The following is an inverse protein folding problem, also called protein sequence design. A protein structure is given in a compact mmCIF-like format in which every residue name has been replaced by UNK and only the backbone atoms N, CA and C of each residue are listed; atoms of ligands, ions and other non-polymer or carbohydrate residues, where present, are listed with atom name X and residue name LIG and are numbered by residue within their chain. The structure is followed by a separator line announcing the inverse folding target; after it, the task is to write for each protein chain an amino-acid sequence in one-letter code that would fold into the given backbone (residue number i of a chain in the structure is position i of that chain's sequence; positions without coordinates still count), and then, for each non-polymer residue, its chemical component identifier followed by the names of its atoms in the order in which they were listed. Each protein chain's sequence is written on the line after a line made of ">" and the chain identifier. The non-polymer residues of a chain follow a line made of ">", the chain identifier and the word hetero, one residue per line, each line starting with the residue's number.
data_IF_673869828327
#
_entry.id   IF_673869828327
#
_cell.length_a   1.000
_cell.length_b   1.000
_cell.length_c   1.000
_cell.angle_alpha   90.00
_cell.angle_beta   90.00
_cell.angle_gamma   90.00
#
_symmetry.space_group_name_H-M   'P 1'
#
loop_
_entity.id
_entity.type
_entity.pdbx_description
1 polymer ?
#
# COMPACT_ATOMS: atom_id res chain seq x y z
N UNK A 1 -26.78 -3.13 21.09
CA UNK A 1 -27.93 -3.14 20.24
C UNK A 1 -27.47 -2.84 18.83
N UNK A 2 -27.30 -3.54 18.22
CA UNK A 2 -26.37 -4.07 16.96
C UNK A 2 -26.53 -2.30 16.00
N UNK A 3 -25.53 -1.94 16.01
CA UNK A 3 -24.75 -2.03 14.17
C UNK A 3 -24.46 -2.69 13.22
N UNK A 4 -24.95 -3.15 12.01
CA UNK A 4 -24.17 -4.01 10.82
C UNK A 4 -23.15 -3.46 10.82
N UNK A 5 -21.79 -4.39 11.12
CA UNK A 5 -20.72 -4.21 11.18
C UNK A 5 -19.79 -5.00 9.68
N UNK A 6 -20.56 -4.18 8.75
CA UNK A 6 -20.17 -4.59 7.58
C UNK A 6 -19.92 -3.44 6.23
N UNK A 7 -18.62 -3.33 6.50
CA UNK A 7 -18.04 -2.23 5.21
C UNK A 7 -16.71 -2.20 5.71
N UNK A 8 -15.77 -3.27 5.53
CA UNK A 8 -14.38 -2.95 6.12
C UNK A 8 -13.51 -2.81 4.86
N UNK A 9 -13.06 -1.78 4.69
CA UNK A 9 -11.72 -1.00 4.10
C UNK A 9 -11.18 -1.99 2.87
N UNK A 10 -11.11 -0.83 1.86
CA UNK A 10 -10.48 -1.38 0.30
C UNK A 10 -9.15 -0.84 0.11
N UNK A 11 -7.90 -1.48 0.07
CA UNK A 11 -7.30 -0.84 -0.82
C UNK A 11 -5.83 -0.28 -0.17
N UNK A 12 -5.05 -0.77 0.28
CA UNK A 12 -4.25 -0.50 0.35
C UNK A 12 -2.55 -1.02 -1.00
N UNK A 13 -2.32 -0.49 -1.72
CA UNK A 13 -1.00 -0.24 -2.40
C UNK A 13 -0.67 0.90 -2.30
N UNK A 14 0.79 1.10 -2.79
CA UNK A 14 1.69 1.80 -2.43
C UNK A 14 3.51 1.86 -3.54
N UNK A 15 3.10 1.13 -4.43
CA UNK A 15 4.33 1.06 -5.29
C UNK A 15 4.81 2.20 -6.53
N UNK A 16 5.94 2.55 -6.73
CA UNK A 16 6.24 4.28 -7.09
C UNK A 16 6.20 3.98 -8.50
N UNK A 17 5.65 5.18 -9.21
CA UNK A 17 5.65 5.22 -10.72
C UNK A 17 7.16 5.66 -11.24
N UNK A 18 8.08 4.24 -11.69
CA UNK A 18 9.02 5.15 -12.53
C UNK A 18 8.38 5.73 -13.10
N UNK A 19 9.37 6.57 -14.17
CA UNK A 19 9.21 7.12 -14.92
C UNK A 19 9.66 6.87 -17.03
N UNK A 20 8.48 6.83 -17.35
CA UNK A 20 8.43 6.19 -19.20
C UNK A 20 7.60 4.72 -19.10
N UNK A 21 6.33 5.12 -18.95
CA UNK A 21 5.62 3.55 -19.65
C UNK A 21 6.64 2.56 -19.94
N UNK A 22 6.70 2.09 -18.79
CA UNK A 22 7.37 0.76 -18.41
C UNK A 22 6.91 -0.21 -17.13
N UNK A 23 6.57 -1.06 -17.82
CA UNK A 23 5.70 -2.42 -16.45
C UNK A 23 7.19 -3.01 -16.28
N UNK A 24 7.50 -3.19 -15.16
CA UNK A 24 8.04 -4.25 -14.09
C UNK A 24 7.63 -5.61 -14.16
N UNK A 25 8.49 -6.75 -14.43
CA UNK A 25 8.25 -8.14 -13.58
C UNK A 25 8.25 -8.39 -12.43
N UNK A 26 7.22 -9.14 -12.00
CA UNK A 26 7.15 -9.32 -10.00
C UNK A 26 8.30 -10.85 -10.16
N UNK A 27 9.36 -10.90 -9.17
CA UNK A 27 10.07 -12.04 -9.34
C UNK A 27 9.93 -12.92 -7.93
N UNK A 28 9.57 -13.78 -7.58
CA UNK A 28 9.39 -13.92 -5.94
C UNK A 28 10.81 -14.63 -5.70
N UNK A 29 11.14 -14.45 -4.62
CA UNK A 29 12.92 -14.64 -3.43
C UNK A 29 12.64 -16.12 -3.62
N UNK A 30 11.56 -17.15 -3.82
CA UNK A 30 11.74 -18.55 -3.97
C UNK A 30 11.98 -18.97 -5.34
N UNK A 31 12.17 -18.15 -5.98
CA UNK A 31 12.02 -18.82 -7.86
C UNK A 31 13.42 -17.94 -8.04
N UNK A 32 13.89 -17.24 -7.47
CA UNK A 32 15.11 -16.25 -7.91
C UNK A 32 16.10 -17.47 -6.80
N UNK A 33 16.56 -18.43 -6.42
CA UNK A 33 17.41 -18.87 -5.19
C UNK A 33 18.84 -19.56 -6.09
N UNK A 34 19.60 -19.15 -5.87
CA UNK A 34 21.18 -19.00 -6.20
C UNK A 34 21.87 -20.69 -6.15
N UNK A 35 20.79 -21.39 -5.28
CA UNK A 35 20.94 -23.25 -4.85
C UNK A 35 19.53 -23.33 -4.00
N UNK A 36 19.08 -24.80 -5.05
CA UNK A 36 17.87 -24.88 -4.29
C UNK A 36 18.41 -25.95 -2.71
N UNK A 37 19.59 -26.22 -2.35
CA UNK A 37 19.80 -27.10 -1.77
C UNK A 37 19.74 -25.90 -0.08
N UNK A 38 19.85 -24.81 -0.30
CA UNK A 38 20.17 -24.01 0.72
C UNK A 38 18.58 -23.52 1.87
N UNK A 39 17.68 -24.65 2.21
CA UNK A 39 16.86 -25.11 2.83
C UNK A 39 16.55 -24.64 3.91
N UNK A 40 17.89 -24.06 4.69
CA UNK A 40 18.06 -23.86 6.13
C UNK A 40 17.47 -22.01 6.35
N UNK A 41 16.97 -21.35 5.56
CA UNK A 41 16.54 -20.25 5.98
C UNK A 41 14.96 -19.87 5.10
N UNK A 42 14.90 -19.44 5.61
CA UNK A 42 13.24 -18.54 4.95
C UNK A 42 13.43 -17.94 4.13
N UNK A 43 13.80 -18.43 2.45
CA UNK A 43 13.92 -17.31 1.34
C UNK A 43 13.13 -16.24 1.20
N UNK A 44 11.59 -16.44 1.04
CA UNK A 44 10.34 -15.67 1.61
C UNK A 44 10.38 -14.48 2.24
N UNK A 45 11.31 -14.82 2.87
CA UNK A 45 11.38 -13.60 4.10
C UNK A 45 12.29 -12.59 3.56
N UNK A 46 13.36 -12.75 2.22
CA UNK A 46 14.07 -11.82 2.18
C UNK A 46 14.84 -10.94 2.74
N UNK A 47 15.60 -11.59 3.89
CA UNK A 47 16.47 -11.43 4.72
C UNK A 47 18.17 -11.76 4.69
N UNK A 48 18.07 -12.03 3.14
CA UNK A 48 19.51 -12.72 3.07
C UNK A 48 19.83 -12.19 1.77
N UNK A 49 20.41 -11.09 0.72
CA UNK A 49 21.06 -11.16 -0.74
C UNK A 49 22.04 -12.36 -0.64
N UNK A 50 22.46 -13.00 -0.04
CA UNK A 50 23.31 -13.94 -0.62
C UNK A 50 22.88 -15.55 -0.93
N UNK A 51 21.51 -15.70 -0.31
CA UNK A 51 20.51 -16.52 -1.44
C UNK A 51 20.33 -16.31 -2.58
N UNK A 52 19.84 -15.31 -3.19
CA UNK A 52 19.28 -14.36 -3.96
C UNK A 52 19.88 -14.51 -5.16
N UNK A 53 19.59 -14.93 -6.52
CA UNK A 53 20.37 -14.58 -7.68
C UNK A 53 20.20 -13.16 -8.34
N UNK A 54 20.99 -12.22 -8.38
CA UNK A 54 21.30 -10.98 -8.67
C UNK A 54 20.23 -10.43 -9.68
N UNK A 55 20.74 -11.48 -10.94
CA UNK A 55 20.79 -11.60 -12.16
C UNK A 55 19.18 -11.88 -12.68
N UNK A 56 18.64 -11.95 -11.64
CA UNK A 56 16.88 -12.31 -11.67
C UNK A 56 16.05 -11.02 -11.39
N UNK A 57 16.62 -10.76 -10.56
CA UNK A 57 16.48 -9.54 -9.41
C UNK A 57 16.24 -7.71 -9.97
N UNK A 58 17.84 -7.78 -10.35
CA UNK A 58 18.18 -6.26 -10.83
C UNK A 58 16.90 -5.90 -12.02
N UNK A 59 16.76 -4.48 -11.87
CA UNK A 59 15.33 -4.27 -12.43
C UNK A 59 14.57 -4.93 -12.53
N UNK A 60 13.89 -5.38 -11.48
CA UNK A 60 12.72 -6.31 -11.52
C UNK A 60 11.55 -6.14 -10.11
N UNK A 61 10.49 -6.23 -9.87
CA UNK A 61 9.91 -6.11 -8.33
C UNK A 61 10.23 -7.44 -7.82
N UNK A 62 10.66 -7.62 -6.13
CA UNK A 62 11.19 -8.37 -5.55
C UNK A 62 9.96 -8.84 -4.98
N UNK A 63 9.34 -9.69 -4.76
CA UNK A 63 7.91 -10.67 -4.51
C UNK A 63 8.63 -11.06 -2.94
N UNK A 64 8.18 -11.19 -1.53
CA UNK A 64 8.36 -11.66 -0.56
C UNK A 64 7.62 -12.20 0.45
N UNK A 65 7.54 -12.92 1.15
CA UNK A 65 6.52 -13.55 2.33
C UNK A 65 6.80 -12.78 3.60
N UNK A 66 5.61 -12.46 4.55
CA UNK A 66 5.69 -12.28 6.11
C UNK A 66 5.51 -13.49 6.65
N UNK A 67 6.67 -14.41 7.41
CA UNK A 67 6.34 -15.22 8.04
C UNK A 67 6.44 -15.01 9.57
N UNK A 68 6.15 -15.58 10.61
CA UNK A 68 6.19 -15.89 11.64
C UNK A 68 7.16 -15.15 12.46
N UNK A 69 8.78 -15.28 11.64
CA UNK A 69 9.82 -14.44 12.17
C UNK A 69 9.66 -13.11 11.80
N UNK A 70 8.96 -12.61 11.20
CA UNK A 70 8.81 -10.67 11.49
C UNK A 70 8.25 -10.98 12.88
N UNK A 71 7.21 -11.82 13.53
CA UNK A 71 6.61 -11.37 14.74
C UNK A 71 7.36 -11.92 15.92
N UNK A 72 8.48 -12.71 15.99
CA UNK A 72 9.72 -12.87 16.71
C UNK A 72 10.78 -12.06 16.56
N UNK A 73 10.86 -11.48 15.87
CA UNK A 73 11.65 -10.08 15.57
C UNK A 73 13.07 -10.87 14.69
N UNK A 74 13.14 -12.52 14.35
CA UNK A 74 14.49 -12.63 13.46
C UNK A 74 14.70 -12.12 12.12
N UNK A 75 13.32 -11.72 11.29
CA UNK A 75 12.75 -10.77 10.09
C UNK A 75 12.52 -9.38 10.68
N UNK A 76 13.18 -8.61 9.82
CA UNK A 76 12.18 -7.19 9.57
C UNK A 76 12.06 -6.58 7.91
N UNK A 77 11.30 -5.44 7.83
CA UNK A 77 10.58 -4.79 6.79
C UNK A 77 12.28 -4.18 6.16
N UNK A 78 12.74 -3.41 7.12
CA UNK A 78 14.37 -2.77 6.95
C UNK A 78 14.97 -3.62 6.34
N UNK A 79 14.94 -4.96 6.84
CA UNK A 79 16.35 -5.51 6.22
C UNK A 79 15.58 -6.02 4.79
N UNK A 80 14.24 -6.70 4.67
CA UNK A 80 14.02 -6.77 3.45
C UNK A 80 14.22 -5.68 2.39
N UNK A 81 14.09 -4.11 2.57
CA UNK A 81 14.38 -3.26 2.17
C UNK A 81 16.16 -2.86 1.38
N UNK A 82 16.75 -3.24 2.41
CA UNK A 82 18.22 -3.49 2.11
C UNK A 82 18.58 -4.62 1.43
N UNK A 83 17.74 -6.04 1.46
CA UNK A 83 18.17 -7.32 0.60
C UNK A 83 17.96 -6.83 -0.92
N UNK A 84 16.66 -6.34 -1.29
CA UNK A 84 15.95 -5.62 -2.66
C UNK A 84 17.16 -4.51 -3.19
N UNK A 85 17.31 -3.76 -2.36
CA UNK A 85 18.38 -2.79 -2.74
C UNK A 85 19.33 -2.99 -2.80
N UNK A 86 20.12 -4.07 -2.20
CA UNK A 86 21.48 -4.62 -2.71
C UNK A 86 21.84 -5.31 -3.94
N UNK A 87 20.16 -6.02 -4.22
CA UNK A 87 20.12 -6.98 -5.41
C UNK A 87 19.62 -5.90 -6.40
N UNK A 88 19.50 -4.63 -6.46
CA UNK A 88 19.28 -3.70 -7.69
C UNK A 88 17.86 -4.02 -7.78
N UNK A 89 16.75 -4.30 -7.69
CA UNK A 89 15.18 -4.16 -7.50
C UNK A 89 15.32 -2.98 -7.35
N UNK A 90 13.84 -2.70 -8.47
CA UNK A 90 13.36 -1.10 -8.46
C UNK A 90 12.38 -1.10 -7.25
N UNK A 91 11.78 -2.39 -6.68
CA UNK A 91 11.07 -1.73 -5.46
C UNK A 91 10.82 -3.51 -5.09
N UNK A 92 9.91 -3.71 -3.98
CA UNK A 92 9.50 -5.17 -3.05
C UNK A 92 7.89 -4.65 -3.09
N UNK A 93 7.87 -5.83 -2.41
CA UNK A 93 6.21 -6.66 -2.09
C UNK A 93 6.14 -7.77 -0.87
N UNK A 94 5.69 -7.26 0.17
CA UNK A 94 5.70 -7.75 0.99
C UNK A 94 4.66 -8.72 1.70
N UNK A 95 4.25 -9.59 1.41
CA UNK A 95 3.14 -10.64 1.45
C UNK A 95 2.68 -11.26 2.63
N UNK A 96 1.43 -10.83 3.46
CA UNK A 96 1.01 -11.95 5.02
C UNK A 96 0.45 -13.22 4.29
N UNK A 97 1.35 -14.17 4.04
CA UNK A 97 0.75 -15.39 3.87
C UNK A 97 0.22 -16.25 5.14
N UNK A 98 0.42 -16.06 6.53
CA UNK A 98 -0.66 -16.26 7.51
C UNK A 98 -0.34 -15.53 8.53
N UNK A 99 -1.70 -14.95 9.44
CA UNK A 99 -1.96 -14.05 10.48
C UNK A 99 -1.57 -15.00 11.91
N UNK A 100 -0.50 -14.29 12.38
CA UNK A 100 -0.10 -15.16 14.06
C UNK A 100 -0.34 -13.82 14.90
N UNK A 101 -1.50 -14.62 16.29
CA UNK A 101 -1.12 -13.40 17.21
C UNK A 101 -0.06 -12.36 17.60
N UNK A 102 0.42 -11.70 17.90
CA UNK A 102 1.07 -9.99 17.60
C UNK A 102 1.90 -9.92 16.36
N UNK A 103 1.19 -10.20 15.30
CA UNK A 103 1.38 -9.62 14.12
C UNK A 103 1.54 -8.09 14.08
N UNK A 104 2.80 -7.56 14.17
CA UNK A 104 2.75 -6.18 14.32
C UNK A 104 2.84 -5.14 12.34
N UNK A 105 2.66 -4.15 12.23
CA UNK A 105 3.03 -3.28 11.07
C UNK A 105 3.24 -2.00 11.47
N UNK A 106 3.90 -1.87 12.03
CA UNK A 106 4.42 -0.57 12.45
C UNK A 106 5.46 -0.30 10.91
N UNK A 107 5.14 1.20 11.05
CA UNK A 107 5.61 1.88 9.79
C UNK A 107 7.30 1.99 9.70
N UNK A 108 7.65 1.15 9.20
CA UNK A 108 9.31 1.30 8.60
C UNK A 108 9.59 1.85 8.00
N UNK A 109 10.43 3.15 8.03
CA UNK A 109 11.16 3.76 6.84
C UNK A 109 12.10 2.81 5.77
N UNK A 110 11.83 2.48 4.72
CA UNK A 110 12.77 2.12 3.68
C UNK A 110 12.99 3.14 2.72
N UNK A 111 14.17 2.35 1.90
CA UNK A 111 15.08 2.97 1.08
C UNK A 111 15.16 2.60 -0.19
N UNK A 112 13.75 1.85 -0.59
CA UNK A 112 13.31 1.80 -1.73
C UNK A 112 11.81 1.75 -1.97
N UNK A 113 10.88 2.06 -2.58
CA UNK A 113 9.39 1.22 -2.95
C UNK A 113 9.49 0.50 -2.58
N UNK A 114 8.35 0.22 -1.83
CA UNK A 114 7.83 -0.81 -1.09
C UNK A 114 6.37 -0.71 -0.52
N UNK A 115 5.65 -2.44 -0.92
CA UNK A 115 4.46 -2.34 -0.22
C UNK A 115 4.14 -3.94 0.26
N UNK A 116 3.09 -3.52 1.50
CA UNK A 116 3.04 -4.73 2.24
C UNK A 116 1.35 -4.98 2.38
N UNK A 117 1.30 -6.10 1.85
CA UNK A 117 0.18 -6.64 1.87
C UNK A 117 -0.39 -7.10 3.01
N UNK A 118 -1.11 -6.79 4.12
CA UNK A 118 -1.69 -7.38 5.26
C UNK A 118 -2.81 -8.49 5.19
N UNK A 119 -3.38 -8.40 4.47
CA UNK A 119 -4.82 -9.54 4.18
C UNK A 119 -4.51 -10.58 3.44
N UNK A 120 -4.59 -11.90 4.25
CA UNK A 120 -3.80 -13.17 3.93
C UNK A 120 -4.62 -13.63 2.64
N UNK A 121 -5.92 -12.92 2.42
CA UNK A 121 -6.45 -13.00 0.77
C UNK A 121 -5.86 -12.84 -0.20
N UNK A 122 -5.60 -11.41 0.21
CA UNK A 122 -5.17 -10.86 -1.10
C UNK A 122 -3.55 -10.97 -1.62
N UNK A 123 -2.86 -11.46 -0.24
CA UNK A 123 -1.72 -12.07 -0.40
C UNK A 123 -1.64 -13.35 -1.07
N UNK A 124 -2.55 -14.12 -1.23
CA UNK A 124 -2.68 -15.13 -1.60
C UNK A 124 -3.40 -15.42 -3.22
N UNK A 125 -4.21 -14.25 -3.56
CA UNK A 125 -4.58 -14.15 -5.21
C UNK A 125 -3.16 -13.10 -5.79
N UNK A 126 -2.21 -12.50 -4.96
CA UNK A 126 -0.86 -12.00 -5.90
C UNK A 126 -0.32 -13.13 -5.53
N UNK A 127 -0.03 -14.27 -4.83
CA UNK A 127 0.89 -14.93 -5.13
C UNK A 127 0.41 -15.94 -6.42
N UNK A 128 -0.72 -16.63 -6.30
CA UNK A 128 -1.75 -17.14 -7.34
C UNK A 128 -1.44 -16.43 -8.56
N UNK A 129 -1.81 -15.20 -8.80
CA UNK A 129 -1.44 -14.48 -10.23
C UNK A 129 -0.09 -14.38 -10.50
N UNK A 130 1.03 -14.49 -9.88
CA UNK A 130 2.12 -14.54 -9.50
C UNK A 130 2.47 -15.83 -10.49
N UNK A 131 1.89 -17.01 -9.83
CA UNK A 131 2.86 -18.29 -10.21
C UNK A 131 1.88 -18.78 -11.47
N UNK A 132 0.79 -18.13 -11.76
CA UNK A 132 -0.08 -18.32 -12.91
C UNK A 132 0.12 -17.84 -14.32
N UNK A 133 0.77 -16.49 -14.04
CA UNK A 133 1.67 -15.60 -14.85
C UNK A 133 3.38 -15.90 -15.26
N UNK A 134 3.79 -17.06 -14.02
CA UNK A 134 5.42 -17.44 -14.42
C UNK A 134 5.51 -18.66 -15.15
N UNK A 135 5.95 -18.60 -16.34
CA UNK A 135 6.17 -20.07 -16.90
C UNK A 135 6.98 -20.62 -16.54
N UNK A 136 7.17 -22.32 -15.77
CA UNK A 136 7.99 -23.22 -15.15
C UNK A 136 8.32 -24.28 -16.39
N UNK A 137 9.15 -24.93 -15.78
CA UNK A 137 9.73 -26.30 -16.83
C UNK A 137 9.63 -27.00 -15.87
N UNK A 138 9.61 -28.57 -16.36
CA UNK A 138 9.35 -29.83 -15.97
C UNK A 138 10.05 -30.31 -14.42
N UNK A 139 10.90 -29.75 -14.00
CA UNK A 139 11.78 -29.10 -12.80
C UNK A 139 10.88 -28.17 -11.48
N UNK A 140 10.27 -27.71 -12.17
CA UNK A 140 9.25 -26.13 -11.45
C UNK A 140 10.36 -25.04 -11.25
N UNK A 141 11.57 -25.29 -12.36
CA UNK A 141 12.23 -23.95 -12.18
C UNK A 141 11.99 -22.67 -13.31
N UNK A 142 11.98 -21.47 -13.30
CA UNK A 142 11.21 -20.66 -13.66
C UNK A 142 11.77 -20.50 -15.03
N UNK A 143 11.17 -20.42 -16.46
CA UNK A 143 11.57 -20.14 -17.44
C UNK A 143 11.36 -18.76 -17.65
N UNK A 144 10.18 -18.14 -17.10
CA UNK A 144 10.31 -16.85 -17.79
C UNK A 144 9.22 -16.14 -17.34
N UNK A 145 9.63 -14.96 -16.30
CA UNK A 145 8.71 -14.13 -15.62
C UNK A 145 7.95 -13.29 -16.67
N UNK A 146 6.37 -13.45 -16.33
CA UNK A 146 5.38 -12.55 -17.35
C UNK A 146 4.21 -11.68 -16.21
N UNK A 147 4.11 -11.90 -14.90
CA UNK A 147 3.46 -10.75 -13.94
C UNK A 147 3.88 -9.93 -14.14
N UNK A 148 3.25 -8.89 -14.80
CA UNK A 148 3.61 -7.06 -14.93
C UNK A 148 2.35 -6.79 -14.06
N UNK A 149 3.12 -5.95 -13.64
CA UNK A 149 2.23 -5.39 -12.25
C UNK A 149 0.79 -4.37 -12.91
N UNK A 150 -0.42 -4.07 -12.57
CA UNK A 150 -1.21 -3.74 -13.08
C UNK A 150 -1.51 -1.93 -12.42
N UNK A 151 -0.53 -0.90 -13.29
CA UNK A 151 -0.45 0.10 -12.46
C UNK A 151 -1.31 1.14 -12.11
N UNK A 152 -1.70 1.06 -11.28
CA UNK A 152 -2.77 2.13 -10.36
C UNK A 152 -2.16 2.73 -9.13
N UNK A 153 -1.73 3.87 -9.63
CA UNK A 153 -0.89 4.64 -8.47
C UNK A 153 -1.56 4.67 -6.80
N UNK A 154 -1.25 5.15 -6.04
CA UNK A 154 -1.66 5.40 -4.55
C UNK A 154 -0.98 5.80 -3.88
N UNK A 155 -0.91 6.01 -2.31
CA UNK A 155 -2.53 6.51 -1.95
C UNK A 155 -3.45 7.62 -2.86
N UNK A 156 -4.39 7.35 -2.90
CA UNK A 156 -5.38 8.07 -3.81
C UNK A 156 -5.49 9.43 -3.62
N UNK A 157 -5.66 10.21 -2.44
CA UNK A 157 -5.63 11.46 -2.16
C UNK A 157 -5.13 11.63 -0.65
N UNK A 158 -5.30 12.95 -0.43
CA UNK A 158 -4.39 13.10 1.21
C UNK A 158 -5.79 13.88 1.91
N UNK A 159 -5.71 13.83 3.42
CA UNK A 159 -7.02 14.69 4.19
C UNK A 159 -6.02 14.86 5.97
N UNK A 160 -6.74 15.26 6.76
CA UNK A 160 -6.38 15.75 8.18
C UNK A 160 -6.67 14.40 8.74
N UNK A 161 -5.08 13.52 9.38
CA UNK A 161 -5.34 12.24 10.24
C UNK A 161 -4.22 12.55 11.04
N UNK A 162 -4.00 14.02 11.64
CA UNK A 162 -3.24 14.20 12.98
C UNK A 162 -3.73 14.51 13.74
N UNK A 163 -3.87 14.44 14.85
CA UNK A 163 -4.21 14.78 16.29
C UNK A 163 -5.63 15.82 16.30
N UNK A 164 -6.24 14.78 15.57
CA UNK A 164 -7.72 14.74 15.31
C UNK A 164 -8.58 14.96 16.83
N UNK A 165 -9.36 15.63 16.90
CA UNK A 165 -10.40 15.64 18.08
C UNK A 165 -11.35 14.92 17.90
N UNK A 166 -12.12 13.88 18.47
CA UNK A 166 -13.00 13.26 18.21
C UNK A 166 -14.14 12.72 19.08
N UNK A 167 -15.44 12.58 19.47
CA UNK A 167 -16.12 11.83 20.04
C UNK A 167 -15.24 10.27 20.87
N UNK A 168 -15.17 10.04 21.96
CA UNK A 168 -14.51 8.64 22.46
C UNK A 168 -15.69 8.23 23.70
N UNK A 169 -15.67 6.43 23.55
CA UNK A 169 -16.23 5.89 24.75
C UNK A 169 -16.00 6.46 26.14
N UNK A 170 -16.25 7.05 26.92
CA UNK A 170 -15.78 6.87 28.42
C UNK A 170 -15.68 5.35 28.73
N UNK A 171 -16.05 4.20 28.65
CA UNK A 171 -15.72 2.89 28.62
C UNK A 171 -14.38 2.43 27.63
N UNK A 172 -13.79 3.16 27.10
CA UNK A 172 -12.89 2.43 25.53
C UNK A 172 -11.91 2.51 26.12
N UNK A 173 -10.87 1.51 26.30
CA UNK A 173 -10.21 1.44 26.78
C UNK A 173 -8.96 1.12 26.01
N UNK A 174 -8.93 1.53 24.37
CA UNK A 174 -7.92 1.44 23.49
C UNK A 174 -6.40 2.36 23.85
N UNK A 175 -7.18 3.22 24.21
CA UNK A 175 -5.98 4.84 24.69
C UNK A 175 -5.98 5.25 26.30
N UNK A 176 -4.54 5.06 26.78
CA UNK A 176 -5.47 4.69 28.74
C UNK A 176 -5.31 5.97 29.12
N UNK A 177 -4.62 7.41 28.39
CA UNK A 177 -5.05 8.59 28.88
C UNK A 177 -6.44 9.33 28.45
N UNK A 178 -7.44 8.43 27.88
CA UNK A 178 -8.72 8.64 27.87
C UNK A 178 -9.75 8.14 28.35
N UNK A 179 -9.24 7.21 29.02
CA UNK A 179 -10.11 6.22 29.92
C UNK A 179 -10.84 7.38 30.90
N UNK A 180 -12.67 6.84 30.78
CA UNK A 180 -13.08 7.59 31.54
C UNK A 180 -13.50 9.06 30.64
N UNK A 181 -12.99 9.37 29.42
CA UNK A 181 -13.36 10.84 28.79
C UNK A 181 -14.36 10.47 27.46
N UNK A 182 -15.15 11.84 27.44
CA UNK A 182 -15.81 11.42 26.35
C UNK A 182 -15.28 12.29 25.12
N UNK A 183 -14.32 12.35 24.84
CA UNK A 183 -13.49 12.99 24.17
C UNK A 183 -11.92 12.32 23.55
N UNK A 184 -11.37 11.82 23.08
CA UNK A 184 -9.88 11.90 22.13
C UNK A 184 -9.42 12.80 21.54
N UNK A 185 -8.03 12.95 21.56
CA UNK A 185 -7.13 13.31 20.33
C UNK A 185 -6.26 12.26 19.94
N UNK A 186 -6.41 11.70 18.70
CA UNK A 186 -5.53 10.81 18.05
C UNK A 186 -5.06 11.07 16.97
N UNK A 187 -4.39 10.36 16.26
CA UNK A 187 -3.44 10.00 14.96
C UNK A 187 -3.52 8.83 14.58
N UNK A 188 -3.86 9.07 12.92
CA UNK A 188 -3.84 7.54 12.19
C UNK A 188 -4.49 7.81 11.04
N UNK A 189 -4.54 6.54 9.48
CA UNK A 189 -4.86 7.43 8.39
C UNK A 189 -6.29 6.94 8.45
N UNK A 190 -6.44 5.81 10.00
CA UNK A 190 -7.85 5.68 10.40
C UNK A 190 -8.86 7.08 10.77
N UNK A 191 -8.17 7.96 10.98
CA UNK A 191 -8.65 9.15 11.48
C UNK A 191 -8.98 10.39 10.03
N UNK A 192 -8.06 10.30 9.07
CA UNK A 192 -8.28 10.69 7.55
C UNK A 192 -9.46 10.19 6.61
N UNK A 193 -9.49 8.54 6.57
CA UNK A 193 -10.73 8.13 6.24
C UNK A 193 -12.18 8.83 6.31
N UNK A 194 -12.52 8.98 7.49
CA UNK A 194 -13.55 9.28 7.40
C UNK A 194 -14.28 11.10 7.32
N UNK A 195 -13.06 11.45 7.45
CA UNK A 195 -13.00 12.85 6.66
C UNK A 195 -13.40 12.75 5.15
N UNK A 196 -12.53 11.87 4.29
CA UNK A 196 -12.72 11.52 3.26
C UNK A 196 -14.33 10.77 2.90
N UNK A 197 -14.82 10.45 3.85
CA UNK A 197 -16.06 9.94 3.62
C UNK A 197 -17.06 10.58 3.88
N UNK A 198 -16.90 11.43 4.82
CA UNK A 198 -18.09 12.87 5.90
C UNK A 198 -17.79 13.49 3.81
N UNK A 199 -16.90 13.52 3.12
CA UNK A 199 -16.82 15.01 1.71
C UNK A 199 -17.61 13.85 0.72
N UNK A 200 -17.19 12.80 0.56
CA UNK A 200 -18.17 12.13 -0.71
C UNK A 200 -19.53 12.12 -0.29
N UNK A 201 -19.94 11.55 1.02
CA UNK A 201 -21.19 12.00 1.54
C UNK A 201 -21.27 13.56 0.76
N UNK A 202 -21.43 14.32 1.13
CA UNK A 202 -21.59 15.67 0.52
C UNK A 202 -21.80 15.85 -1.22
N UNK A 203 -20.54 14.98 -1.94
CA UNK A 203 -20.36 15.69 -3.01
C UNK A 203 -22.04 14.85 -3.59
N UNK A 204 -22.00 13.11 -3.12
CA UNK A 204 -23.24 12.30 -3.27
C UNK A 204 -24.56 12.85 -2.75
N UNK A 205 -24.39 14.13 -2.21
CA UNK A 205 -25.45 14.43 -1.98
C UNK A 205 -25.91 15.61 -2.73
N UNK A 206 -25.00 16.38 -3.25
CA UNK A 206 -24.85 17.44 -4.34
C UNK A 206 -25.45 16.95 -5.27
N UNK A 207 -24.65 15.02 -5.78
CA UNK A 207 -25.01 14.98 -7.21
C UNK A 207 -25.05 13.25 -7.06
N UNK A 208 -26.81 13.43 -6.55
CA UNK A 208 -27.80 11.86 -6.45
C UNK A 208 -27.11 10.78 -7.53
N UNK A 209 -26.79 11.43 -8.60
CA UNK A 209 -26.36 10.65 -9.67
C UNK A 209 -25.51 10.05 -10.17
N UNK A 210 -24.26 10.66 -9.42
CA UNK A 210 -22.95 10.16 -9.67
C UNK A 210 -22.53 8.99 -9.02
N UNK A 211 -21.59 8.69 -9.49
CA UNK A 211 -20.90 6.64 -9.33
C UNK A 211 -20.15 6.90 -8.44
N UNK A 212 -19.72 6.01 -7.38
CA UNK A 212 -18.48 6.15 -6.49
C UNK A 212 -17.40 6.18 -7.60
N UNK A 213 -16.74 5.97 -8.96
CA UNK A 213 -15.37 6.58 -9.55
C UNK A 213 -15.69 8.19 -9.71
N UNK A 214 -16.99 8.25 -9.55
CA UNK A 214 -16.99 10.22 -10.59
C UNK A 214 -16.65 11.13 -9.57
N UNK A 215 -17.17 10.68 -8.11
CA UNK A 215 -16.79 11.07 -6.58
C UNK A 215 -15.46 10.95 -6.24
N UNK A 216 -15.02 10.14 -6.46
CA UNK A 216 -13.54 9.36 -6.28
C UNK A 216 -12.97 10.57 -7.28
N UNK A 217 -13.18 10.63 -8.47
CA UNK A 217 -12.63 11.34 -9.50
C UNK A 217 -12.72 12.77 -9.46
N UNK A 218 -13.95 13.34 -8.73
CA UNK A 218 -13.84 15.02 -8.04
C UNK A 218 -13.14 15.19 -7.15
N UNK A 219 -13.00 14.17 -6.02
CA UNK A 219 -11.92 14.54 -4.99
C UNK A 219 -10.51 14.51 -5.71
N UNK A 220 -10.33 13.71 -6.14
CA UNK A 220 -8.71 13.67 -6.91
C UNK A 220 -8.50 14.87 -8.00
N UNK A 221 -9.44 14.88 -9.03
CA UNK A 221 -8.91 16.19 -9.71
C UNK A 221 -8.91 17.65 -9.60
N UNK A 222 -9.71 17.61 -8.18
CA UNK A 222 -9.63 18.92 -7.51
C UNK A 222 -9.02 19.26 -6.08
N UNK A 223 -7.55 18.33 -5.71
CA UNK A 223 -6.86 18.25 -4.27
C UNK A 223 -5.98 19.21 -4.80
N UNK A 224 -4.95 19.77 -3.49
CA UNK A 224 -4.21 20.57 -4.21
C UNK A 224 -2.85 19.92 -3.60
N UNK A 225 -1.69 19.78 -4.12
CA UNK A 225 -0.65 19.57 -3.94
C UNK A 225 0.33 20.84 -3.79
N UNK A 226 -0.16 21.74 -3.07
CA UNK A 226 0.60 23.03 -2.71
C UNK A 226 0.24 23.21 -1.06
N UNK A 227 1.02 23.94 -0.43
CA UNK A 227 0.29 24.11 1.11
C UNK A 227 -0.34 25.64 1.40
N UNK A 228 -0.77 26.21 2.27
CA UNK A 228 -1.19 27.40 2.78
C UNK A 228 -0.26 28.67 1.96
N UNK A 229 1.00 28.68 2.11
CA UNK A 229 1.61 29.37 1.20
C UNK A 229 2.51 28.85 0.42
N UNK A 230 1.74 28.67 -0.49
CA UNK A 230 2.08 28.24 -2.36
C UNK A 230 3.33 27.15 -2.11
N UNK A 231 3.55 26.76 -1.38
CA UNK A 231 4.81 25.57 -1.30
C UNK A 231 4.26 24.23 -1.92
N UNK A 232 5.02 23.24 -2.78
CA UNK A 232 4.90 21.87 -2.37
C UNK A 232 4.72 21.62 -0.94
N UNK A 233 3.49 20.65 -1.05
CA UNK A 233 3.49 19.93 0.39
C UNK A 233 4.62 19.05 0.57
N UNK A 234 5.38 18.79 1.70
CA UNK A 234 6.07 18.40 2.57
C UNK A 234 6.05 16.73 3.30
N UNK A 235 6.36 15.85 2.78
CA UNK A 235 6.40 14.46 3.62
C UNK A 235 7.48 14.71 5.18
N UNK A 236 6.65 13.91 5.86
CA UNK A 236 8.12 13.83 7.25
C UNK A 236 8.84 12.77 7.09
N UNK A 237 10.06 12.47 6.87
CA UNK A 237 11.26 11.42 6.79
C UNK A 237 12.23 11.21 7.84
N UNK A 238 11.76 10.06 8.50
CA UNK A 238 13.01 9.98 9.68
C UNK A 238 14.03 9.12 8.74
N UNK A 239 15.19 9.97 9.47
CA UNK A 239 16.62 9.97 9.10
C UNK A 239 16.74 8.72 9.59
N UNK A 240 18.25 8.33 9.23
CA UNK A 240 18.49 7.10 10.42
C UNK A 240 19.19 7.30 12.13
N UNK A 241 19.09 8.82 12.16
CA UNK A 241 19.64 9.53 13.34
C UNK A 241 18.32 10.05 14.18
N UNK A 242 17.05 9.42 14.18
CA UNK A 242 15.88 9.72 14.92
C UNK A 242 15.23 10.92 14.24
N UNK A 243 16.11 11.73 14.30
CA UNK A 243 15.71 13.52 12.91
C UNK A 243 14.56 12.95 11.91
N UNK A 244 13.37 13.68 12.49
CA UNK A 244 12.44 13.78 11.17
C UNK A 244 12.69 15.25 10.13
N UNK A 245 13.16 15.01 9.52
CA UNK A 245 13.40 15.83 8.42
C UNK A 245 12.42 15.99 7.18
N UNK A 246 12.00 17.46 7.34
CA UNK A 246 10.82 17.31 6.33
C UNK A 246 11.70 17.91 4.22
N UNK A 247 11.23 16.13 4.06
CA UNK A 247 11.49 16.10 2.28
C UNK A 247 10.18 17.26 1.52
N UNK A 248 10.29 17.48 0.36
CA UNK A 248 9.07 17.94 -0.68
C UNK A 248 8.22 16.10 -0.77
N UNK A 249 7.30 16.50 -0.45
CA UNK A 249 5.98 14.83 -0.80
C UNK A 249 6.08 14.79 -2.00
N UNK A 250 5.90 13.66 -2.57
CA UNK A 250 5.40 12.81 -4.05
C UNK A 250 4.09 12.41 -3.97
N UNK A 251 3.73 11.86 -4.83
CA UNK A 251 2.72 11.33 -5.26
C UNK A 251 2.31 9.98 -4.01
N UNK A 252 3.42 9.90 -3.67
CA UNK A 252 3.22 8.48 -3.36
C UNK A 252 3.40 8.66 -1.51
N UNK A 253 3.23 9.76 -1.69
CA UNK A 253 2.70 10.26 -0.09
C UNK A 253 1.43 10.95 0.28
N UNK A 254 1.05 11.60 -0.99
CA UNK A 254 -0.17 12.03 -0.98
C UNK A 254 -1.37 12.13 -2.11
N UNK A 255 -1.08 11.17 -2.84
CA UNK A 255 -1.79 10.81 -4.02
C UNK A 255 -1.77 12.33 -5.18
N UNK A 256 -3.41 12.53 -5.14
CA UNK A 256 -3.64 13.58 -5.91
C UNK A 256 -3.25 14.88 -5.22
N UNK A 257 -3.31 14.60 -3.80
CA UNK A 257 -2.79 16.12 -3.16
C UNK A 257 -3.89 15.80 -1.73
N UNK A 258 -3.79 17.17 -1.32
CA UNK A 258 -4.91 17.29 0.32
C UNK A 258 -5.83 17.87 -0.77
N UNK A 259 -7.48 16.96 0.07
CA UNK A 259 -8.68 17.29 -0.21
C UNK A 259 -9.29 18.66 0.06
N UNK A 260 -9.60 18.93 -1.06
CA UNK A 260 -10.37 20.21 -1.26
C UNK A 260 -12.06 20.59 -1.37
N UNK A 261 -12.59 20.18 -0.11
CA UNK A 261 -13.93 19.49 0.02
C UNK A 261 -14.99 20.71 -1.40
N UNK A 262 -14.60 21.99 -0.88
CA UNK A 262 -15.60 22.98 -1.83
C UNK A 262 -14.97 22.86 -3.45
N UNK A 263 -14.19 22.49 -3.83
CA UNK A 263 -13.72 22.38 -5.32
C UNK A 263 -14.50 20.94 -5.69
N UNK A 264 -13.98 19.99 -5.26
CA UNK A 264 -14.64 18.46 -5.49
C UNK A 264 -16.51 18.71 -5.41
N UNK A 265 -16.68 19.89 -4.70
CA UNK A 265 -18.56 19.91 -5.75
C UNK A 265 -18.51 20.51 -7.04
N UNK A 266 -17.48 20.85 -7.56
CA UNK A 266 -17.55 21.28 -8.91
C UNK A 266 -16.86 21.13 -9.92
N UNK A 267 -16.27 20.09 -10.17
CA UNK A 267 -14.35 19.51 -10.81
C UNK A 267 -14.78 20.20 -12.07
N UNK A 268 -15.26 20.45 -12.49
CA UNK A 268 -16.14 20.54 -14.61
C UNK A 268 -15.87 19.34 -15.06
N UNK A 269 -15.04 18.30 -14.94
CA UNK A 269 -14.50 17.39 -15.35
C UNK A 269 -14.58 16.04 -14.69
N UNK A 270 -15.38 14.97 -14.70
CA UNK A 270 -14.91 13.92 -14.15
C UNK A 270 -14.63 12.57 -14.80
N UNK A 271 -13.94 11.98 -14.08
CA UNK A 271 -13.30 10.65 -14.75
C UNK A 271 -14.34 9.23 -14.46
N UNK A 272 -15.56 9.03 -14.97
CA UNK A 272 -16.38 7.96 -14.21
C UNK A 272 -15.66 6.38 -15.75
N UNK A 273 -15.93 5.65 -14.25
CA UNK A 273 -16.29 4.61 -14.36
C UNK A 273 -17.62 3.57 -13.97
N UNK A 274 -18.29 2.30 -15.14
CA UNK A 274 -18.93 1.58 -14.35
C UNK A 274 -18.44 0.18 -13.79
N UNK A 275 -18.96 -0.77 -13.24
CA UNK A 275 -19.09 -1.76 -12.71
C UNK A 275 -18.15 -2.83 -13.76
N UNK A 276 -18.63 -2.73 -15.27
CA UNK A 276 -18.27 -3.35 -16.36
C UNK A 276 -17.04 -3.07 -16.31
N UNK A 277 -16.42 -1.93 -16.31
CA UNK A 277 -15.22 -1.37 -16.42
C UNK A 277 -14.21 -1.66 -15.49
N UNK A 278 -14.36 -2.25 -14.21
CA UNK A 278 -14.00 -2.46 -13.21
C UNK A 278 -13.66 -4.61 -13.24
N UNK A 279 -14.69 -4.91 -13.93
CA UNK A 279 -14.49 -6.45 -14.06
C UNK A 279 -13.88 -6.24 -15.61
N UNK A 280 -13.91 -5.36 -16.41
CA UNK A 280 -12.76 -5.16 -17.27
C UNK A 280 -11.59 -5.49 -16.86
N UNK A 281 -11.28 -4.15 -15.99
CA UNK A 281 -9.91 -4.60 -15.44
C UNK A 281 -10.06 -5.41 -14.62
N UNK A 282 -10.44 -6.18 -14.00
CA UNK A 282 -10.34 -7.75 -13.37
C UNK A 282 -10.22 -8.61 -13.94
N UNK A 283 -10.44 -8.65 -15.78
CA UNK A 283 -10.21 -9.60 -16.65
C UNK A 283 -9.32 -9.44 -17.57
N UNK A 284 -8.53 -8.13 -17.42
CA UNK A 284 -7.15 -7.69 -17.91
C UNK A 284 -6.50 -7.45 -17.22
N UNK A 285 -6.42 -7.35 -16.13
CA UNK A 285 -5.67 -8.06 -14.91
C UNK A 285 -5.52 -9.54 -14.65
N UNK A 286 -4.08 -10.68 -15.70
CA UNK A 286 -4.41 -11.63 -15.77
C UNK A 286 -4.86 -12.55 -14.11
N UNK A 287 -6.66 -12.74 -14.08
CA UNK A 287 -6.99 -13.64 -13.37
C UNK A 287 -7.19 -14.96 -13.64
N UNK A 288 -6.29 -15.27 -12.69
CA UNK A 288 -5.87 -16.96 -12.18
C UNK A 288 -5.28 -16.85 -10.62
#
# INVERSE_FOLDING_TARGET
>A
MSAFLELRYLSWLTAASTHFNRTFTLVAANDVLLDSSVVKYSPSDCQRPEVLNKNLVEGNILLCGYSFNFVVGTASIKKVSETAKSLGAIGFVLAVENVSPGTKFDPVPVSIPGILITEVSKSMDLIEYYNTSTSRDWTGRVKSFKATDADLLKPDILAPGSLIWAAWSPNGTDEANYVGEGFAMISGTSMAAPHIAGIAALVKQKHPHWSPAAIKSALMTTSTTLDRAENPLRAQQYSGSETVTLVTATPFDYGSGHVTPRAALDPGLIFDAAYEDYIGFLCTTPGN
#
